data_IF_974606334253
#
_entry.id   IF_974606334253
#
_cell.length_a   1.000
_cell.length_b   1.000
_cell.length_c   1.000
_cell.angle_alpha   90.00
_cell.angle_beta   90.00
_cell.angle_gamma   90.00
#
_symmetry.space_group_name_H-M   'P 1'
#
loop_
_entity.id
_entity.type
_entity.pdbx_description
1 polymer ?
#
# COMPACT_ATOMS: atom_id res chain seq x y z
N UNK A 1 12.02 12.29 -8.86
CA UNK A 1 10.83 12.14 -10.23
C UNK A 1 9.60 13.33 -9.83
N UNK A 2 8.50 13.72 -10.67
CA UNK A 2 7.85 14.11 -10.70
C UNK A 2 6.97 13.76 -12.01
N UNK A 3 5.88 12.95 -12.05
CA UNK A 3 5.36 12.64 -12.79
C UNK A 3 4.57 14.15 -13.99
N UNK A 4 4.35 14.10 -14.62
CA UNK A 4 4.46 14.71 -16.18
C UNK A 4 2.72 15.24 -16.41
N UNK A 5 2.54 16.33 -17.01
CA UNK A 5 0.24 16.29 -17.18
C UNK A 5 0.13 14.91 -18.33
N UNK A 6 1.50 14.42 -19.21
CA UNK A 6 1.34 13.27 -20.27
C UNK A 6 1.81 11.54 -19.98
N UNK A 7 2.50 12.04 -18.87
CA UNK A 7 3.13 10.94 -18.19
C UNK A 7 1.94 10.00 -16.98
N UNK A 8 1.96 8.82 -17.83
CA UNK A 8 1.68 7.28 -16.70
C UNK A 8 2.87 7.04 -16.25
N UNK A 9 3.16 6.88 -15.14
CA UNK A 9 4.88 6.29 -14.31
C UNK A 9 4.11 4.95 -13.80
N UNK A 10 4.46 3.72 -13.92
CA UNK A 10 4.84 2.73 -13.01
C UNK A 10 6.16 2.38 -12.07
N UNK A 11 5.65 2.55 -11.00
CA UNK A 11 7.16 2.39 -10.08
C UNK A 11 6.63 1.77 -8.89
N UNK A 12 7.43 0.26 -9.09
CA UNK A 12 7.01 -0.81 -7.91
C UNK A 12 8.30 -0.71 -6.92
N UNK A 13 7.79 -0.66 -5.77
CA UNK A 13 8.98 -0.81 -4.60
C UNK A 13 8.95 -1.83 -4.05
N UNK A 14 7.89 -3.26 -4.10
CA UNK A 14 8.07 -4.64 -4.30
C UNK A 14 7.23 -5.01 -4.56
N UNK A 15 7.40 -6.96 -4.68
CA UNK A 15 6.58 -7.62 -5.48
C UNK A 15 6.86 -7.90 -7.42
N UNK A 16 7.65 -6.93 -7.68
CA UNK A 16 7.95 -7.20 -8.85
C UNK A 16 9.68 -8.18 -9.13
N UNK A 17 9.33 -9.21 -9.77
CA UNK A 17 10.06 -10.18 -9.83
C UNK A 17 10.78 -10.96 -8.10
N UNK A 18 9.60 -10.85 -7.42
CA UNK A 18 9.67 -11.82 -6.33
C UNK A 18 8.27 -11.56 -6.27
N UNK A 19 7.87 -12.60 -5.00
CA UNK A 19 6.84 -13.18 -4.56
C UNK A 19 6.64 -12.41 -3.22
N UNK A 20 5.59 -11.06 -2.67
CA UNK A 20 5.30 -11.02 -1.66
C UNK A 20 5.49 -9.35 -2.01
N UNK A 21 5.64 -8.71 -0.47
CA UNK A 21 5.89 -7.19 -0.38
C UNK A 21 5.44 -5.90 -1.56
N UNK A 22 4.22 -6.75 -1.83
CA UNK A 22 3.35 -5.80 -2.85
C UNK A 22 3.42 -4.16 -2.56
N UNK A 23 4.19 -3.15 -3.40
CA UNK A 23 4.34 -1.98 -3.36
C UNK A 23 3.92 -1.59 -4.72
N UNK A 24 3.09 -0.96 -5.08
CA UNK A 24 3.06 -0.48 -6.73
C UNK A 24 2.73 0.94 -6.88
N UNK A 25 3.15 1.44 -7.03
CA UNK A 25 3.06 3.26 -7.41
C UNK A 25 2.82 3.84 -8.63
N UNK A 26 1.88 4.31 -8.74
CA UNK A 26 1.26 4.92 -9.97
C UNK A 26 1.28 6.59 -10.62
N UNK A 27 2.56 7.07 -11.04
CA UNK A 27 2.35 8.40 -11.03
C UNK A 27 2.16 9.20 -12.12
N UNK A 28 0.93 10.26 -12.21
CA UNK A 28 0.29 10.60 -13.63
C UNK A 28 0.13 12.42 -12.59
N UNK A 29 0.52 13.43 -13.88
CA UNK A 29 -0.38 14.97 -13.78
C UNK A 29 0.59 14.84 -11.96
N UNK A 30 2.35 14.86 -11.71
CA UNK A 30 2.51 15.40 -10.15
C UNK A 30 1.60 14.57 -9.24
N UNK A 31 1.59 13.74 -8.92
CA UNK A 31 0.47 12.72 -8.33
C UNK A 31 0.60 11.72 -8.29
N UNK A 32 0.98 10.97 -7.07
CA UNK A 32 0.98 9.47 -7.31
C UNK A 32 -0.39 8.46 -6.38
N UNK A 33 -0.42 7.15 -6.91
CA UNK A 33 -1.68 6.47 -6.31
C UNK A 33 -0.54 5.64 -5.91
N UNK A 34 -0.89 4.57 -4.64
CA UNK A 34 -0.52 3.38 -3.92
C UNK A 34 -1.47 1.88 -4.43
N UNK A 35 -0.69 1.00 -5.08
CA UNK A 35 -1.64 -0.16 -4.78
C UNK A 35 -1.11 -0.97 -4.08
N UNK A 36 -1.35 -1.40 -2.85
CA UNK A 36 -1.16 -2.39 -2.29
C UNK A 36 -0.02 -1.94 -1.16
N UNK A 37 0.54 -2.67 0.04
CA UNK A 37 1.34 -2.06 0.96
C UNK A 37 1.69 -3.43 1.87
N UNK A 38 2.52 -4.45 1.20
CA UNK A 38 2.66 -5.67 1.85
C UNK A 38 3.75 -5.84 2.50
N UNK A 39 3.85 -7.09 3.23
CA UNK A 39 4.55 -7.91 3.79
C UNK A 39 5.14 -9.15 2.69
N UNK A 40 6.17 -9.70 2.84
CA UNK A 40 6.85 -10.93 2.58
C UNK A 40 7.46 -11.93 4.25
N UNK A 41 7.57 -13.19 4.07
CA UNK A 41 7.78 -14.09 5.08
C UNK A 41 9.20 -14.48 4.96
N UNK A 42 10.43 -14.08 5.26
CA UNK A 42 11.52 -15.36 4.71
C UNK A 42 11.90 -16.14 5.48
N UNK A 43 12.72 -17.39 5.51
CA UNK A 43 12.92 -18.44 6.33
C UNK A 43 14.68 -17.69 7.10
N UNK A 44 14.71 -17.48 8.48
CA UNK A 44 15.23 -17.22 8.86
C UNK A 44 16.57 -18.23 9.32
N UNK A 45 17.28 -18.35 8.21
CA UNK A 45 18.19 -19.89 8.49
C UNK A 45 19.12 -19.53 9.25
N UNK A 46 19.58 -18.09 9.82
CA UNK A 46 20.43 -17.85 10.81
C UNK A 46 20.22 -18.46 12.53
N UNK A 47 18.94 -18.34 12.68
CA UNK A 47 17.81 -18.41 13.60
C UNK A 47 17.90 -19.97 14.24
N UNK A 48 18.61 -20.77 14.54
CA UNK A 48 18.49 -22.11 15.42
C UNK A 48 17.02 -22.55 15.64
N UNK A 49 16.03 -21.51 15.70
CA UNK A 49 14.86 -21.91 16.93
C UNK A 49 14.02 -21.75 15.22
N UNK A 50 14.10 -21.65 14.39
CA UNK A 50 13.17 -21.62 13.29
C UNK A 50 12.23 -20.76 13.20
N UNK A 51 12.86 -19.54 13.47
CA UNK A 51 11.99 -17.92 12.91
C UNK A 51 11.35 -17.28 11.53
N UNK A 52 10.71 -16.64 11.26
CA UNK A 52 10.63 -16.34 10.12
C UNK A 52 11.06 -15.08 10.19
N UNK A 53 11.81 -14.18 9.33
CA UNK A 53 12.33 -12.87 8.74
C UNK A 53 10.49 -12.27 7.99
N UNK A 54 10.19 -10.95 8.95
CA UNK A 54 9.36 -10.08 8.20
C UNK A 54 10.10 -8.95 7.60
N UNK A 55 9.67 -9.05 5.95
CA UNK A 55 10.37 -8.07 5.18
C UNK A 55 9.28 -7.30 4.72
N UNK A 56 9.53 -5.86 4.05
CA UNK A 56 8.79 -5.12 3.34
C UNK A 56 9.02 -4.10 2.78
N UNK A 57 8.95 -3.30 2.04
CA UNK A 57 9.39 -2.35 0.98
C UNK A 57 9.78 -0.92 1.78
N UNK A 58 11.02 -0.69 0.88
CA UNK A 58 11.46 0.51 1.35
C UNK A 58 10.66 1.92 1.33
N UNK A 59 10.07 2.34 2.05
CA UNK A 59 8.59 3.63 1.97
C UNK A 59 9.37 4.70 1.00
N UNK A 60 10.99 4.66 1.18
CA UNK A 60 11.39 6.40 1.12
C UNK A 60 11.06 7.26 -0.03
N UNK A 61 11.05 6.29 -1.03
CA UNK A 61 10.44 7.31 -2.76
C UNK A 61 9.55 8.08 -2.32
N UNK A 62 8.51 6.79 -1.66
CA UNK A 62 6.77 7.64 -1.70
C UNK A 62 6.51 8.49 -0.58
N UNK A 63 7.36 8.59 0.56
CA UNK A 63 7.50 9.16 1.76
C UNK A 63 7.64 10.39 1.48
N UNK A 64 8.69 10.57 1.12
CA UNK A 64 9.59 11.92 0.53
C UNK A 64 8.15 12.77 -0.07
N UNK A 65 7.49 11.95 -0.70
CA UNK A 65 6.16 12.49 -1.50
C UNK A 65 5.08 12.18 -1.18
N UNK A 66 4.80 12.16 0.39
CA UNK A 66 3.72 11.82 0.87
C UNK A 66 2.20 12.78 0.41
N UNK A 67 2.94 14.00 0.34
CA UNK A 67 1.58 15.61 0.28
C UNK A 67 1.54 15.68 -1.47
N UNK A 68 2.02 14.26 -2.46
CA UNK A 68 1.35 14.55 -3.85
C UNK A 68 0.59 12.93 -3.74
N UNK A 69 0.50 12.36 -2.52
CA UNK A 69 0.11 10.63 -2.73
C UNK A 69 -1.15 10.75 -2.12
N UNK A 70 -1.94 10.73 -3.18
CA UNK A 70 -3.64 10.38 -3.34
C UNK A 70 -4.40 9.67 -2.26
N UNK A 71 -3.84 8.53 -2.51
CA UNK A 71 -4.17 7.25 -1.79
C UNK A 71 -3.85 6.24 -1.77
N UNK A 72 -3.98 5.35 -1.09
CA UNK A 72 -3.94 3.55 -1.70
C UNK A 72 -4.80 3.04 -1.34
N UNK A 73 -4.70 2.16 -2.48
CA UNK A 73 -5.71 1.15 -2.79
C UNK A 73 -5.29 -0.17 -2.01
N UNK A 74 -6.10 -0.84 -1.10
CA UNK A 74 -5.78 -1.89 -0.81
C UNK A 74 -6.84 -3.24 -1.46
N UNK A 75 -6.39 -3.63 -2.29
CA UNK A 75 -7.18 -4.86 -2.90
C UNK A 75 -7.57 -5.98 -2.41
N UNK A 76 -7.10 -6.97 -1.53
CA UNK A 76 -7.78 -7.92 -0.80
C UNK A 76 -6.51 -7.93 0.49
N UNK A 77 -7.17 -8.98 1.67
CA UNK A 77 -7.10 -9.06 3.31
C UNK A 77 -5.38 -9.52 2.87
N UNK A 78 -4.76 -10.20 1.79
CA UNK A 78 -4.03 -10.85 2.32
C UNK A 78 -2.16 -10.32 2.75
N UNK A 79 -1.83 -11.08 3.90
CA UNK A 79 -0.65 -9.83 3.88
C UNK A 79 0.36 -9.98 3.28
N UNK A 80 0.97 -10.16 2.46
CA UNK A 80 1.57 -9.71 0.94
C UNK A 80 1.06 -8.94 0.47
N UNK A 81 -0.55 -8.21 0.68
CA UNK A 81 -0.42 -6.80 0.26
C UNK A 81 -0.85 -6.02 0.79
N UNK A 82 -1.44 -6.17 2.33
CA UNK A 82 -1.62 -5.45 3.34
C UNK A 82 -1.33 -5.14 4.81
N UNK A 83 0.06 -6.51 4.69
CA UNK A 83 0.96 -6.65 5.85
C UNK A 83 1.59 -5.37 6.22
N UNK A 84 1.75 -4.56 5.59
CA UNK A 84 2.90 -3.59 6.06
C UNK A 84 2.39 -1.73 6.22
N UNK A 85 1.02 -1.98 5.93
CA UNK A 85 -0.17 -0.66 6.04
C UNK A 85 0.10 0.11 7.23
N UNK A 86 0.01 -1.09 8.40
CA UNK A 86 0.09 -0.35 10.08
C UNK A 86 1.90 0.02 10.44
N UNK A 87 2.56 -0.97 9.73
CA UNK A 87 3.68 0.01 10.03
C UNK A 87 4.19 0.82 8.96
N UNK A 88 4.02 1.43 7.87
CA UNK A 88 4.56 2.16 7.07
C UNK A 88 3.56 3.66 6.57
N UNK A 89 2.29 2.97 7.41
CA UNK A 89 1.21 4.39 7.07
C UNK A 89 1.79 5.41 7.60
N UNK A 90 2.49 5.77 9.09
CA UNK A 90 2.79 7.15 9.83
C UNK A 90 3.51 8.38 8.95
N UNK A 91 4.70 7.39 8.05
CA UNK A 91 5.19 8.34 6.92
C UNK A 91 4.44 8.44 5.60
N UNK A 92 3.10 7.66 5.83
CA UNK A 92 2.24 8.04 3.97
C UNK A 92 1.13 8.91 4.03
N UNK A 93 0.53 8.77 5.41
CA UNK A 93 -0.83 9.52 5.81
C UNK A 93 -1.83 9.81 4.61
N UNK A 94 -2.17 8.74 3.88
CA UNK A 94 -2.99 8.76 2.84
C UNK A 94 -4.06 8.20 3.35
N UNK A 95 -5.68 8.51 2.88
CA UNK A 95 -6.93 7.51 2.66
C UNK A 95 -6.25 6.50 2.28
N UNK A 96 -7.00 5.26 2.87
CA UNK A 96 -6.97 3.89 2.68
C UNK A 96 -7.96 3.76 1.36
N UNK A 97 -8.41 3.25 0.38
CA UNK A 97 -9.69 2.61 -0.02
C UNK A 97 -9.96 1.19 -0.27
N UNK A 98 -10.87 0.83 0.18
CA UNK A 98 -10.77 -0.98 0.18
C UNK A 98 -12.15 -1.34 0.60
N UNK A 99 -12.37 -2.75 0.05
CA UNK A 99 -13.81 -3.47 0.20
C UNK A 99 -14.09 -3.63 1.78
N UNK A 100 -15.03 -3.70 2.09
CA UNK A 100 -15.64 -4.20 3.73
C UNK A 100 -15.05 -5.66 4.06
N UNK A 101 -14.83 -6.09 3.28
CA UNK A 101 -14.13 -7.20 4.55
C UNK A 101 -12.32 -6.81 4.64
N UNK A 102 -11.90 -6.49 3.73
CA UNK A 102 -10.36 -6.27 3.59
C UNK A 102 -10.38 -4.68 5.01
N UNK A 103 -11.14 -4.05 4.51
CA UNK A 103 -11.70 -2.49 5.56
C UNK A 103 -11.61 -3.54 7.22
N UNK A 104 -12.32 -4.30 7.43
CA UNK A 104 -12.34 -5.10 8.98
C UNK A 104 -11.40 -5.82 9.61
N UNK A 105 -10.33 -6.62 8.61
CA UNK A 105 -9.25 -7.18 9.01
C UNK A 105 -8.11 -5.67 9.06
N UNK A 106 -7.96 -4.56 8.26
CA UNK A 106 -7.06 -3.57 8.32
C UNK A 106 -7.51 -3.00 9.71
N UNK A 107 -9.04 -2.15 9.87
CA UNK A 107 -9.00 -1.47 11.31
C UNK A 107 -8.43 -2.38 12.19
N UNK A 108 -8.56 -3.98 12.41
CA UNK A 108 -8.02 -4.69 13.46
C UNK A 108 -6.61 -4.23 13.55
N UNK A 109 -5.88 -4.60 12.18
CA UNK A 109 -4.05 -4.38 11.99
C UNK A 109 -3.88 -2.64 12.77
N UNK A 110 -4.40 -1.66 12.42
CA UNK A 110 -4.52 -0.17 13.06
C UNK A 110 -4.44 0.18 14.20
N UNK A 111 -5.46 -1.02 14.98
CA UNK A 111 -6.10 -0.33 16.34
C UNK A 111 -5.18 -1.04 17.21
N UNK A 112 -4.43 -2.17 16.69
CA UNK A 112 -3.47 -2.99 17.49
C UNK A 112 -1.84 -1.96 17.68
N UNK A 113 -2.07 -1.01 16.78
CA UNK A 113 -0.66 -0.13 16.52
C UNK A 113 -1.35 1.08 16.73
N UNK A 114 -2.79 1.19 17.50
CA UNK A 114 -3.02 2.76 17.85
C UNK A 114 -3.02 3.72 16.80
N UNK A 115 -3.05 3.08 15.44
CA UNK A 115 -3.46 3.96 14.66
C UNK A 115 -4.78 4.15 13.97
N UNK A 116 -5.51 5.74 13.93
CA UNK A 116 -6.13 6.10 13.27
C UNK A 116 -6.36 6.73 11.93
N UNK A 117 -6.17 5.73 11.05
CA UNK A 117 -6.05 6.10 9.47
C UNK A 117 -7.51 6.29 8.96
N UNK A 118 -7.71 7.38 7.84
CA UNK A 118 -8.56 7.25 7.26
C UNK A 118 -9.24 6.25 5.91
N UNK A 119 -10.21 5.25 6.35
CA UNK A 119 -10.55 3.95 5.36
C UNK A 119 -11.53 4.24 4.50
N UNK A 120 -11.96 4.50 3.20
CA UNK A 120 -13.12 4.42 2.52
C UNK A 120 -13.00 3.38 2.53
N UNK A 121 -14.72 2.81 2.11
CA UNK A 121 -14.92 1.49 1.70
C UNK A 121 -16.20 1.61 0.18
N UNK A 122 -15.28 0.74 -0.44
CA UNK A 122 -15.79 0.93 -1.81
C UNK A 122 -16.37 -0.46 -2.30
N UNK A 123 -17.33 -0.82 -3.33
CA UNK A 123 -17.95 -1.67 -3.50
C UNK A 123 -17.64 -2.11 -5.13
N UNK A 124 -17.35 -3.38 -5.02
CA UNK A 124 -17.32 -4.21 -6.18
C UNK A 124 -18.20 -3.59 -7.56
N UNK A 125 -17.42 -3.33 -8.67
CA UNK A 125 -17.81 -2.54 -9.58
C UNK A 125 -17.68 -0.83 -9.71
N UNK A 126 -17.93 -0.13 -8.33
CA UNK A 126 -17.86 1.33 -8.53
C UNK A 126 -16.07 1.42 -8.87
N UNK A 127 -16.84 2.74 -9.39
CA UNK A 127 -15.75 3.88 -9.49
C UNK A 127 -15.64 5.09 -8.97
N UNK A 128 -13.79 5.55 -8.61
CA UNK A 128 -13.89 6.47 -7.77
C UNK A 128 -13.01 7.30 -8.34
N UNK A 129 -12.94 8.63 -8.18
CA UNK A 129 -11.82 9.56 -9.35
C UNK A 129 -11.21 9.92 -7.60
N UNK A 130 -9.53 9.63 -7.86
CA UNK A 130 -8.52 10.05 -6.84
C UNK A 130 -7.60 11.12 -7.39
N UNK A 131 -7.66 12.20 -7.35
CA UNK A 131 -6.71 13.26 -7.80
C UNK A 131 -7.00 12.87 -9.54
N UNK A 132 -6.11 12.56 -9.86
CA UNK A 132 -5.81 12.53 -11.62
C UNK A 132 -6.20 11.08 -11.90
N UNK A 133 -6.24 10.20 -10.97
CA UNK A 133 -6.78 8.58 -11.37
C UNK A 133 -8.20 8.40 -10.74
N UNK A 134 -8.94 7.56 -12.29
CA UNK A 134 -9.92 6.82 -12.04
C UNK A 134 -10.02 5.41 -11.91
N UNK A 135 -10.48 4.88 -10.92
CA UNK A 135 -10.05 3.71 -10.42
C UNK A 135 -11.44 2.81 -10.06
N UNK A 136 -11.85 1.56 -10.50
CA UNK A 136 -12.39 0.93 -10.91
C UNK A 136 -12.28 -0.68 -10.06
N UNK A 137 -12.88 -1.34 -9.35
CA UNK A 137 -13.38 -2.06 -8.08
C UNK A 137 -13.58 -3.75 -8.95
#
# INVERSE_FOLDING_TARGET
MIPGQKDFLFVPLGGCGEIGMNLNLFGHAGQWLMVDCGITFEKDDTNPGGGNRVEMPDPIFISNRSDALVGMIATHAHEDHIGAIAHLWPQLRCPIYTTPFTRNVLLRKLRQKGIDAPIVTVQEGETITLGGFRVTW
#
